data_IF_461190481678
#
_entry.id   IF_461190481678
#
_cell.length_a   1.000
_cell.length_b   1.000
_cell.length_c   1.000
_cell.angle_alpha   90.00
_cell.angle_beta   90.00
_cell.angle_gamma   90.00
#
_symmetry.space_group_name_H-M   'P 1'
#
loop_
_entity.id
_entity.type
_entity.pdbx_description
1 polymer ?
#
# COMPACT_ATOMS: atom_id res chain seq x y z
N UNK A 1 -55.63 -56.04 -26.07
CA UNK A 1 -54.57 -54.83 -26.26
C UNK A 1 -55.96 -53.43 -25.54
N UNK A 2 -55.29 -52.35 -25.52
CA UNK A 2 -53.80 -51.78 -25.83
C UNK A 2 -53.67 -51.18 -24.75
N UNK A 3 -52.42 -51.39 -24.03
CA UNK A 3 -50.92 -50.07 -24.66
C UNK A 3 -51.48 -48.68 -24.55
N UNK A 4 -50.61 -48.02 -23.11
CA UNK A 4 -50.52 -46.53 -23.04
C UNK A 4 -50.01 -46.76 -21.28
N UNK A 5 -49.31 -45.81 -21.04
CA UNK A 5 -48.39 -44.85 -21.26
C UNK A 5 -47.03 -44.64 -19.92
N UNK A 6 -45.82 -44.64 -20.06
CA UNK A 6 -44.93 -44.44 -19.46
C UNK A 6 -45.04 -43.21 -18.15
N UNK A 7 -43.62 -44.13 -17.54
CA UNK A 7 -43.76 -42.51 -16.02
C UNK A 7 -43.12 -41.86 -16.24
N UNK A 8 -43.31 -40.68 -15.50
CA UNK A 8 -42.69 -39.52 -15.19
C UNK A 8 -42.50 -39.65 -13.35
N UNK A 9 -40.99 -40.06 -13.17
CA UNK A 9 -40.60 -39.46 -11.67
C UNK A 9 -40.65 -38.59 -12.01
N UNK A 10 -41.46 -37.92 -10.55
CA UNK A 10 -41.21 -36.14 -10.15
C UNK A 10 -40.20 -35.86 -9.64
N UNK A 11 -39.66 -34.91 -10.83
CA UNK A 11 -38.66 -34.37 -9.83
C UNK A 11 -38.24 -33.27 -8.91
N UNK A 12 -37.38 -32.84 -8.35
CA UNK A 12 -37.09 -32.29 -7.44
C UNK A 12 -37.37 -30.68 -7.41
N UNK A 13 -38.17 -30.37 -6.38
CA UNK A 13 -38.00 -28.83 -6.05
C UNK A 13 -36.99 -27.98 -6.51
N UNK A 14 -37.43 -26.89 -6.71
CA UNK A 14 -36.64 -25.64 -6.26
C UNK A 14 -36.04 -25.00 -7.31
N UNK A 15 -36.35 -23.77 -7.88
CA UNK A 15 -35.61 -23.28 -8.73
C UNK A 15 -34.92 -22.44 -7.32
N UNK A 16 -33.15 -21.90 -8.47
CA UNK A 16 -33.05 -20.42 -8.69
C UNK A 16 -31.26 -20.60 -8.42
N UNK A 17 -30.85 -19.89 -9.86
CA UNK A 17 -29.60 -19.14 -9.84
C UNK A 17 -28.18 -19.53 -9.87
N UNK A 18 -27.23 -18.93 -10.51
CA UNK A 18 -25.80 -19.62 -10.51
C UNK A 18 -25.35 -19.49 -9.25
N UNK A 19 -24.27 -20.51 -8.17
CA UNK A 19 -23.48 -20.33 -7.40
C UNK A 19 -22.37 -20.22 -8.00
N UNK A 20 -22.13 -19.09 -8.52
CA UNK A 20 -20.99 -18.01 -8.83
C UNK A 20 -20.07 -18.51 -7.51
N UNK A 21 -18.79 -18.84 -7.86
CA UNK A 21 -17.45 -19.15 -7.11
C UNK A 21 -17.92 -18.62 -5.26
N UNK A 22 -16.97 -19.69 -4.57
CA UNK A 22 -16.64 -19.53 -3.45
C UNK A 22 -16.17 -18.17 -3.83
N UNK A 23 -16.71 -16.91 -3.50
CA UNK A 23 -15.18 -15.51 -2.95
C UNK A 23 -14.80 -16.02 -1.40
N UNK A 24 -13.81 -16.14 -1.21
CA UNK A 24 -13.42 -15.75 0.08
C UNK A 24 -13.68 -14.85 0.65
N UNK A 25 -14.87 -14.65 1.49
CA UNK A 25 -14.76 -13.35 2.49
C UNK A 25 -13.66 -13.22 2.84
N UNK A 26 -13.50 -11.90 2.94
CA UNK A 26 -12.19 -11.38 3.70
C UNK A 26 -12.38 -10.94 4.73
N UNK A 27 -12.79 -11.91 5.42
CA UNK A 27 -11.79 -12.56 7.15
C UNK A 27 -11.32 -11.05 7.80
N UNK A 28 -11.93 -10.52 8.24
CA UNK A 28 -11.81 -9.47 9.44
C UNK A 28 -10.31 -9.13 8.82
N UNK A 29 -9.77 -7.97 8.08
CA UNK A 29 -9.23 -7.16 7.38
C UNK A 29 -8.25 -6.91 8.66
N UNK A 30 -7.18 -7.67 9.12
CA UNK A 30 -6.09 -7.34 10.08
C UNK A 30 -5.24 -6.18 8.73
N UNK A 31 -5.58 -4.77 9.12
CA UNK A 31 -5.03 -3.87 8.35
C UNK A 31 -3.93 -3.59 8.32
N UNK A 32 -3.18 -4.48 7.58
CA UNK A 32 -1.45 -4.80 7.33
C UNK A 32 -1.89 -4.19 6.34
N UNK A 33 -1.16 -2.72 5.92
CA UNK A 33 -0.82 -2.07 4.95
C UNK A 33 0.37 -2.88 4.23
N UNK A 34 -0.04 -3.27 3.17
CA UNK A 34 1.27 -3.59 1.94
C UNK A 34 2.02 -2.96 2.17
N UNK A 35 3.28 -3.28 1.74
CA UNK A 35 4.47 -2.66 1.61
C UNK A 35 4.39 -1.75 0.26
N UNK A 36 3.78 -2.29 -1.15
CA UNK A 36 3.57 -1.62 -1.83
C UNK A 36 2.72 -0.47 -2.50
N UNK A 37 1.34 -0.45 -1.78
CA UNK A 37 1.08 0.81 -1.25
C UNK A 37 1.49 1.57 -0.76
N UNK A 38 2.62 1.94 0.06
CA UNK A 38 3.10 2.56 0.62
C UNK A 38 4.59 3.25 -0.22
N UNK A 39 5.04 2.09 -1.29
CA UNK A 39 7.06 1.77 -2.14
C UNK A 39 6.18 2.42 -3.39
N UNK A 40 5.35 1.68 -3.78
CA UNK A 40 4.60 2.47 -5.23
C UNK A 40 4.98 3.98 -5.28
N UNK A 41 3.74 4.92 -4.55
CA UNK A 41 3.97 6.27 -4.56
C UNK A 41 5.25 7.11 -4.14
N UNK A 42 6.01 6.67 -3.54
CA UNK A 42 7.58 6.61 -3.10
C UNK A 42 8.28 6.86 -4.12
N UNK A 43 8.38 5.77 -5.11
CA UNK A 43 9.01 5.03 -6.33
C UNK A 43 8.81 6.40 -7.26
N UNK A 44 7.30 6.04 -7.78
CA UNK A 44 6.66 7.62 -8.79
C UNK A 44 6.81 8.90 -8.58
N UNK A 45 6.76 8.85 -7.12
CA UNK A 45 7.27 10.62 -6.44
C UNK A 45 9.11 10.81 -6.74
N UNK A 46 9.75 9.94 -6.63
CA UNK A 46 11.29 9.94 -7.10
C UNK A 46 11.74 9.70 -8.31
N UNK A 47 11.14 9.45 -9.44
CA UNK A 47 10.73 9.21 -10.66
C UNK A 47 10.62 10.57 -10.85
N UNK A 48 9.56 11.02 -10.82
CA UNK A 48 9.34 12.72 -10.94
C UNK A 48 10.16 13.48 -10.53
N UNK A 49 11.28 13.35 -9.04
CA UNK A 49 12.23 13.90 -9.39
C UNK A 49 13.39 14.01 -10.19
N UNK A 50 13.66 13.06 -10.31
CA UNK A 50 14.85 12.80 -11.49
C UNK A 50 15.35 13.51 -12.06
N UNK A 51 14.10 14.41 -13.13
CA UNK A 51 14.82 15.11 -14.18
C UNK A 51 15.50 16.39 -13.29
N UNK A 52 14.79 17.12 -12.31
CA UNK A 52 15.21 17.98 -11.37
C UNK A 52 15.89 17.96 -10.54
N UNK A 53 16.33 16.80 -10.15
CA UNK A 53 17.35 16.75 -8.53
C UNK A 53 18.36 16.17 -9.36
N UNK A 54 19.15 16.25 -8.83
CA UNK A 54 20.88 15.90 -9.09
C UNK A 54 20.90 14.25 -9.18
N UNK A 55 21.31 13.37 -10.10
CA UNK A 55 21.25 12.20 -9.43
C UNK A 55 21.92 11.61 -8.78
N UNK A 56 23.34 12.12 -7.65
CA UNK A 56 23.34 11.74 -6.74
C UNK A 56 21.97 11.36 -5.22
N UNK A 57 21.52 12.46 -5.58
CA UNK A 57 20.42 12.66 -4.14
C UNK A 57 18.98 11.98 -4.66
N UNK A 58 19.19 11.16 -6.09
CA UNK A 58 17.78 10.66 -6.46
C UNK A 58 18.14 9.18 -6.19
N UNK A 59 19.90 8.48 -6.34
CA UNK A 59 20.36 7.41 -5.83
C UNK A 59 20.08 7.29 -4.68
N UNK A 60 20.61 8.23 -3.89
CA UNK A 60 20.59 8.06 -2.52
C UNK A 60 19.02 8.11 -1.57
N UNK A 61 18.40 8.77 -2.14
CA UNK A 61 16.86 8.32 -1.73
C UNK A 61 15.84 7.03 -2.38
N UNK A 62 16.52 6.28 -3.17
CA UNK A 62 16.46 5.33 -3.87
C UNK A 62 17.28 4.22 -2.87
N UNK A 63 18.34 4.27 -2.68
CA UNK A 63 18.68 3.46 -1.58
C UNK A 63 17.89 3.32 -0.19
N UNK A 64 17.76 4.54 0.04
CA UNK A 64 16.90 4.30 1.24
C UNK A 64 15.24 3.75 1.55
N UNK A 65 14.60 4.03 0.05
CA UNK A 65 13.45 3.21 -0.18
C UNK A 65 13.85 1.19 -0.09
N UNK A 66 14.83 1.33 -0.58
CA UNK A 66 15.58 0.08 -0.83
C UNK A 66 15.49 -0.73 0.70
N UNK A 67 16.28 0.04 1.57
CA UNK A 67 16.44 -0.05 2.79
C UNK A 67 14.61 0.38 3.95
N UNK A 68 13.66 0.62 3.28
CA UNK A 68 12.53 0.95 3.96
C UNK A 68 11.82 -0.40 3.41
N UNK A 69 11.37 -0.82 2.09
CA UNK A 69 11.55 -1.90 2.03
C UNK A 69 11.85 -3.10 2.49
N UNK A 70 12.78 -3.20 2.92
CA UNK A 70 13.83 -4.73 3.61
C UNK A 70 13.32 -4.80 4.87
N UNK A 71 13.20 -3.36 6.08
CA UNK A 71 12.67 -3.13 6.90
C UNK A 71 11.21 -3.56 7.19
N UNK A 72 10.31 -3.09 5.87
CA UNK A 72 9.39 -3.93 6.30
C UNK A 72 8.96 -5.08 5.69
N UNK A 73 9.49 -5.68 4.68
CA UNK A 73 9.77 -7.63 4.71
C UNK A 73 10.11 -8.11 5.78
N UNK A 74 11.16 -7.46 6.29
CA UNK A 74 11.29 -8.01 7.64
C UNK A 74 10.80 -7.76 8.87
N UNK A 75 9.44 -6.91 8.65
CA UNK A 75 8.63 -7.34 9.82
C UNK A 75 9.18 -6.20 10.84
N UNK A 76 10.39 -5.46 10.43
CA UNK A 76 10.75 -4.44 11.54
C UNK A 76 10.06 -3.28 11.71
N UNK A 77 8.98 -3.14 11.04
CA UNK A 77 8.40 -1.86 10.99
C UNK A 77 6.88 -2.08 11.93
N UNK A 78 6.71 -1.48 13.30
CA UNK A 78 5.57 -1.79 13.97
C UNK A 78 3.74 -1.35 12.93
N UNK A 79 2.88 -1.86 13.60
CA UNK A 79 1.91 -1.18 12.88
C UNK A 79 1.41 0.09 12.49
N UNK A 80 2.05 0.95 13.96
CA UNK A 80 1.74 2.59 14.05
C UNK A 80 2.70 2.88 12.96
N UNK A 81 3.69 2.60 12.42
CA UNK A 81 4.60 2.79 11.23
C UNK A 81 4.05 3.01 10.35
N UNK A 82 3.38 1.43 10.11
CA UNK A 82 3.18 1.04 8.29
C UNK A 82 1.54 1.88 8.43
N UNK A 83 0.93 2.24 8.93
CA UNK A 83 -0.29 3.06 8.95
C UNK A 83 -0.40 4.89 8.59
N UNK A 84 0.87 4.72 9.87
CA UNK A 84 1.35 6.10 9.17
C UNK A 84 2.55 6.80 7.92
N UNK A 85 3.08 5.78 7.66
CA UNK A 85 3.54 6.01 6.60
C UNK A 85 2.75 5.88 5.19
N UNK A 86 1.47 4.85 5.43
CA UNK A 86 0.72 5.06 4.28
C UNK A 86 0.24 6.50 4.44
N UNK A 87 -0.34 7.25 5.82
CA UNK A 87 -0.70 8.85 5.50
C UNK A 87 0.36 9.71 4.83
N UNK A 88 1.52 9.51 5.05
CA UNK A 88 2.75 10.23 4.51
C UNK A 88 2.58 10.48 3.30
N UNK A 89 2.52 9.03 2.45
CA UNK A 89 2.66 8.80 1.27
C UNK A 89 1.04 9.13 0.65
N UNK A 90 -0.05 9.79 1.30
CA UNK A 90 -1.31 10.26 0.78
C UNK A 90 -1.40 11.32 1.24
N UNK A 91 -0.83 12.30 1.91
CA UNK A 91 -0.36 13.34 1.98
C UNK A 91 0.37 14.05 0.86
N UNK A 92 1.82 12.90 0.56
CA UNK A 92 2.42 13.42 -0.69
C UNK A 92 1.99 13.75 -1.79
N UNK A 93 1.24 12.57 -2.44
CA UNK A 93 0.41 12.39 -3.45
C UNK A 93 -0.35 13.56 -3.61
N UNK A 94 -0.97 14.18 -2.45
CA UNK A 94 -2.02 15.85 -2.50
C UNK A 94 -0.61 16.82 -2.53
N UNK A 95 0.22 16.44 -2.36
CA UNK A 95 1.18 18.06 -2.64
C UNK A 95 0.96 18.75 -1.03
N UNK A 96 0.79 17.27 0.15
CA UNK A 96 0.48 18.82 1.47
C UNK A 96 1.43 18.16 1.77
N UNK A 97 2.78 19.17 1.60
CA UNK A 97 3.79 18.96 2.18
C UNK A 97 3.77 18.62 3.94
N UNK A 98 3.33 20.05 4.50
CA UNK A 98 3.58 20.33 5.76
C UNK A 98 2.75 19.06 6.31
N UNK A 99 1.58 18.14 6.17
CA UNK A 99 1.02 16.98 6.90
C UNK A 99 2.13 16.26 6.72
N UNK A 100 2.96 16.02 5.46
CA UNK A 100 3.74 14.93 5.71
C UNK A 100 4.66 15.00 6.38
N UNK A 101 5.40 16.55 6.48
CA UNK A 101 6.62 16.88 7.68
C UNK A 101 5.82 16.81 9.34
N UNK A 102 4.34 17.16 9.10
CA UNK A 102 4.32 16.84 10.76
C UNK A 102 4.31 15.13 11.20
N UNK A 103 3.85 14.50 9.92
CA UNK A 103 3.76 13.03 10.63
C UNK A 103 4.88 12.14 10.08
N UNK A 104 5.73 13.10 9.52
CA UNK A 104 7.16 12.23 9.90
C UNK A 104 7.93 12.83 11.28
N UNK A 105 7.40 13.92 12.16
CA UNK A 105 7.81 14.44 13.25
C UNK A 105 7.17 13.82 14.25
N UNK A 106 6.08 13.04 14.15
CA UNK A 106 5.20 12.50 14.98
C UNK A 106 6.16 10.85 14.85
N UNK A 107 6.32 10.25 13.36
CA UNK A 107 7.11 9.42 13.62
C UNK A 107 8.61 9.29 14.19
N UNK A 108 9.39 10.37 14.06
CA UNK A 108 10.63 10.78 14.83
C UNK A 108 10.20 10.74 15.98
N UNK A 109 9.53 11.05 17.12
CA UNK A 109 9.77 11.17 18.09
C UNK A 109 9.02 9.59 18.82
N UNK A 110 8.15 8.98 18.29
CA UNK A 110 7.53 7.96 18.69
C UNK A 110 7.95 6.68 18.54
N UNK A 111 8.52 7.28 17.21
CA UNK A 111 9.37 5.51 16.60
C UNK A 111 10.59 5.80 15.48
N UNK A 112 11.41 6.34 16.02
CA UNK A 112 12.90 7.21 15.82
C UNK A 112 13.97 6.12 15.44
N UNK A 113 14.10 4.86 16.26
CA UNK A 113 14.61 3.69 15.95
C UNK A 113 14.81 2.83 14.69
N UNK A 114 12.91 2.96 14.78
CA UNK A 114 13.15 1.95 12.81
C UNK A 114 12.90 3.03 11.71
N UNK A 115 12.53 3.94 11.92
CA UNK A 115 11.84 5.23 10.88
C UNK A 115 13.36 6.24 10.35
N UNK A 116 14.57 6.30 11.52
CA UNK A 116 15.64 7.27 11.21
C UNK A 116 16.82 6.91 9.88
N UNK A 117 17.20 5.36 9.94
CA UNK A 117 18.05 4.84 8.55
C UNK A 117 17.27 5.17 7.47
N UNK A 118 15.92 5.49 6.83
CA UNK A 118 15.54 5.82 5.73
C UNK A 118 14.62 6.94 5.86
N UNK A 119 14.13 7.61 6.57
CA UNK A 119 13.21 8.89 6.50
C UNK A 119 13.78 9.99 6.38
N UNK A 120 15.69 9.86 6.36
CA UNK A 120 15.92 10.80 6.10
C UNK A 120 15.95 11.09 4.39
N UNK A 121 15.67 10.23 4.05
CA UNK A 121 15.66 10.11 2.16
C UNK A 121 14.20 10.59 2.08
N UNK A 122 12.99 9.96 2.50
CA UNK A 122 11.63 10.24 2.39
C UNK A 122 11.67 11.64 2.65
N UNK A 123 11.97 11.63 3.81
CA UNK A 123 12.60 14.16 3.98
C UNK A 123 13.33 14.75 3.00
N UNK A 124 14.05 14.01 2.35
CA UNK A 124 14.67 14.57 1.32
C UNK A 124 13.77 14.28 -0.47
N UNK A 125 12.95 13.56 -0.14
CA UNK A 125 11.61 13.18 -0.94
C UNK A 125 11.08 14.25 -1.49
N UNK A 126 10.29 14.55 0.33
CA UNK A 126 9.77 16.01 0.14
C UNK A 126 9.54 16.77 -0.01
N UNK A 127 11.39 16.91 0.29
CA UNK A 127 11.76 18.07 0.29
C UNK A 127 12.11 18.67 -1.51
N UNK A 128 12.28 17.92 -1.92
CA UNK A 128 12.78 17.89 -3.40
C UNK A 128 11.44 17.49 -4.40
N UNK A 129 10.33 17.25 -3.70
CA UNK A 129 8.89 17.02 -4.78
C UNK A 129 8.50 18.88 -4.74
N UNK A 130 7.91 19.37 -3.27
CA UNK A 130 8.07 20.22 -3.18
C UNK A 130 8.84 21.87 -3.84
N UNK A 131 10.22 21.21 -4.76
CA UNK A 131 10.88 22.17 -5.36
C UNK A 131 10.90 21.90 -6.31
N UNK A 132 9.83 20.90 -6.90
CA UNK A 132 9.64 20.71 -8.50
C UNK A 132 9.10 22.27 -9.04
N UNK A 133 9.46 22.32 -10.53
CA UNK A 133 8.59 23.29 -11.07
C UNK A 133 7.84 23.48 -11.42
#
# INVERSE_FOLDING_TARGET
PPRALGPPPAGPVGAAAPRAEARPCPELRECSVPADTVLAPLRAALDSCRPSVQKQVCNDIGRRLTVLEDAWAQGKLSAPVRKRMSLLVQELEQQHWDAADEIHRSLMVDHVNEVSQWMVGVKRLIAETRNLP
#
